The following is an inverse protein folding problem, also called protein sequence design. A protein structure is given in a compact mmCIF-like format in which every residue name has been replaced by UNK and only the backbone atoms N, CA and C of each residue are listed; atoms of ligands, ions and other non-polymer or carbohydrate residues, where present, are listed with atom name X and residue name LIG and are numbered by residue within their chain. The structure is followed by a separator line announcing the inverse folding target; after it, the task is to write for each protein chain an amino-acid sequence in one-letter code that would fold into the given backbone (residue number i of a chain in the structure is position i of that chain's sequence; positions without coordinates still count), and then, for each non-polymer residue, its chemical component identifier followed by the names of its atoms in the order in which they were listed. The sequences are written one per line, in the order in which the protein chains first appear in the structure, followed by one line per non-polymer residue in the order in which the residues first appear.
data_IF_505419369854
#
_entry.id   IF_505419369854
#
_cell.length_a   1.000
_cell.length_b   1.000
_cell.length_c   1.000
_cell.angle_alpha   90.00
_cell.angle_beta   90.00
_cell.angle_gamma   90.00
#
_symmetry.space_group_name_H-M   'P 1'
#
loop_
_entity.id
_entity.type
_entity.pdbx_description
1 polymer ?
#
# COMPACT_ATOMS: atom_id res chain seq x y z
N UNK A 1 31.84 25.86 5.61
CA UNK A 1 31.12 25.64 4.95
C UNK A 1 30.21 25.24 5.88
N UNK A 2 29.33 25.36 6.06
CA UNK A 2 28.21 24.69 7.31
C UNK A 2 26.63 24.03 6.12
N UNK A 3 26.66 23.02 6.20
CA UNK A 3 25.13 22.06 5.58
C UNK A 3 24.22 22.78 6.01
N UNK A 4 23.64 23.22 4.53
CA UNK A 4 22.48 24.33 4.48
C UNK A 4 20.94 22.90 5.27
N UNK A 5 20.51 24.10 6.35
CA UNK A 5 19.64 23.48 6.69
C UNK A 5 18.77 22.94 6.49
N UNK A 6 18.30 21.62 6.08
CA UNK A 6 16.42 21.45 5.12
C UNK A 6 15.43 22.56 6.06
N UNK A 7 15.12 23.24 5.21
CA UNK A 7 14.13 24.06 6.10
C UNK A 7 12.67 23.13 6.27
N UNK A 8 11.68 23.02 7.37
CA UNK A 8 10.78 21.92 7.99
C UNK A 8 9.79 22.40 6.72
N UNK A 9 9.74 22.51 5.54
CA UNK A 9 8.37 22.47 4.57
C UNK A 9 7.54 21.73 4.95
N UNK A 10 6.02 21.61 5.37
CA UNK A 10 5.66 20.61 5.15
C UNK A 10 4.98 19.99 3.30
N UNK A 11 5.33 18.49 3.57
CA UNK A 11 5.66 18.12 2.45
C UNK A 11 4.84 18.50 1.17
N UNK A 12 4.55 19.14 0.38
CA UNK A 12 4.36 20.21 -0.82
C UNK A 12 2.90 18.95 -1.71
N UNK A 13 1.65 19.10 -1.57
CA UNK A 13 1.01 18.21 -2.05
C UNK A 13 1.24 17.62 -3.15
N UNK A 14 1.66 16.44 -3.67
CA UNK A 14 1.51 15.19 -4.52
C UNK A 14 0.89 15.97 -5.55
N UNK A 15 1.05 16.43 -6.39
CA UNK A 15 0.13 16.19 -7.58
C UNK A 15 -0.93 15.35 -7.49
N UNK A 16 -1.79 15.38 -7.91
CA UNK A 16 -4.08 14.79 -8.03
C UNK A 16 -3.30 14.04 -9.20
N UNK A 17 -2.54 12.72 -9.56
CA UNK A 17 -2.56 12.15 -10.97
C UNK A 17 -3.82 11.47 -11.27
N UNK A 18 -4.27 11.57 -12.46
CA UNK A 18 -5.35 11.21 -12.96
C UNK A 18 -6.16 9.85 -12.74
N UNK A 19 -6.92 9.73 -12.21
CA UNK A 19 -7.76 8.34 -11.40
C UNK A 19 -7.41 7.28 -12.34
N UNK A 20 -6.21 6.51 -11.63
CA UNK A 20 -5.50 5.34 -12.27
C UNK A 20 -6.44 4.46 -13.05
N UNK A 21 -6.18 4.13 -14.55
CA UNK A 21 -6.58 3.42 -14.93
C UNK A 21 -6.41 1.92 -14.89
N UNK A 22 -6.97 1.76 -13.92
CA UNK A 22 -8.08 0.13 -13.81
C UNK A 22 -8.99 0.59 -15.12
N UNK A 23 -8.64 0.50 -15.97
CA UNK A 23 -9.56 0.27 -16.94
C UNK A 23 -10.36 -1.47 -16.92
N UNK A 24 -10.56 -1.51 -15.86
CA UNK A 24 -12.02 -2.27 -16.42
C UNK A 24 -12.75 -2.83 -17.57
N UNK A 25 -11.60 -2.93 -18.29
CA UNK A 25 -12.72 -3.21 -19.71
C UNK A 25 -13.38 -4.34 -19.37
N UNK A 26 -14.14 -3.86 -19.82
CA UNK A 26 -15.71 -4.90 -19.38
C UNK A 26 -15.08 -6.49 -19.54
N UNK A 27 -15.71 -7.82 -18.39
CA UNK A 27 -14.61 -8.38 -18.27
C UNK A 27 -15.39 -9.54 -19.49
N UNK A 28 -14.85 -9.18 -20.45
CA UNK A 28 -14.89 -10.16 -21.67
C UNK A 28 -14.87 -11.23 -21.55
N UNK A 29 -13.64 -11.88 -20.92
CA UNK A 29 -13.51 -13.06 -20.32
C UNK A 29 -14.15 -13.90 -19.38
N UNK A 30 -14.51 -13.11 -18.68
CA UNK A 30 -15.57 -13.75 -17.46
C UNK A 30 -16.49 -13.88 -18.30
N UNK A 31 -17.33 -15.22 -17.64
CA UNK A 31 -18.64 -16.09 -18.13
C UNK A 31 -19.74 -15.11 -16.98
N UNK A 32 -21.00 -15.18 -17.59
CA UNK A 32 -21.93 -14.85 -16.88
C UNK A 32 -21.95 -15.35 -15.63
N UNK A 33 -22.09 -14.74 -14.71
CA UNK A 33 -22.52 -15.38 -12.87
C UNK A 33 -21.11 -15.68 -12.31
N UNK A 34 -20.14 -15.60 -13.62
CA UNK A 34 -18.81 -15.50 -12.75
C UNK A 34 -17.97 -14.56 -11.68
N UNK A 35 -17.22 -14.95 -10.76
CA UNK A 35 -17.05 -13.74 -10.02
C UNK A 35 -15.26 -13.39 -10.84
N UNK A 36 -15.48 -12.41 -10.21
CA UNK A 36 -13.95 -11.57 -9.94
C UNK A 36 -13.98 -11.27 -8.76
N UNK A 37 -11.98 -11.57 -8.30
CA UNK A 37 -12.02 -11.02 -7.18
C UNK A 37 -10.48 -10.14 -7.40
N UNK A 38 -10.25 -9.13 -6.36
CA UNK A 38 -8.75 -8.63 -6.07
C UNK A 38 -8.70 -8.65 -4.98
N UNK A 39 -7.39 -9.07 -4.71
CA UNK A 39 -6.99 -9.12 -3.02
C UNK A 39 -5.31 -7.86 -3.56
N UNK A 40 -5.57 -7.35 -2.29
CA UNK A 40 -4.49 -5.80 -2.45
C UNK A 40 -4.09 -5.44 -0.42
N UNK A 41 -2.64 -5.16 -0.41
CA UNK A 41 -2.69 -4.52 0.33
C UNK A 41 -2.64 -2.60 0.18
N UNK A 42 -3.43 -2.36 0.85
CA UNK A 42 -3.24 -0.61 0.93
C UNK A 42 -2.38 -0.28 2.02
N UNK A 43 -1.59 0.52 1.02
CA UNK A 43 -0.20 0.94 1.95
C UNK A 43 -0.43 2.11 2.51
N UNK A 44 -1.75 2.31 3.04
CA UNK A 44 -1.44 3.66 4.19
C UNK A 44 -1.29 3.15 5.59
N UNK A 45 0.04 2.91 6.12
CA UNK A 45 0.37 2.80 7.38
C UNK A 45 -0.82 3.53 8.48
N UNK A 46 -1.22 2.36 9.31
CA UNK A 46 -2.09 2.74 10.78
C UNK A 46 -1.73 1.85 11.73
N UNK A 47 -1.93 2.85 12.94
CA UNK A 47 -1.97 2.04 14.40
C UNK A 47 -3.19 2.43 15.15
N UNK A 48 -3.84 1.77 15.96
CA UNK A 48 -4.87 1.69 17.00
C UNK A 48 -4.46 2.15 17.89
N UNK A 49 -3.48 2.22 18.52
CA UNK A 49 -2.73 2.41 20.00
C UNK A 49 -2.17 3.65 20.49
N UNK A 50 -1.85 4.34 19.11
CA UNK A 50 -1.30 5.98 19.18
C UNK A 50 0.52 4.89 19.36
N UNK A 51 1.16 4.17 19.15
CA UNK A 51 2.35 3.88 19.26
C UNK A 51 3.25 4.20 18.19
N UNK A 52 2.74 4.70 17.36
CA UNK A 52 3.50 5.22 15.88
C UNK A 52 2.56 6.80 16.09
N UNK A 53 3.62 7.81 16.84
CA UNK A 53 3.71 9.07 17.66
C UNK A 53 3.89 9.72 15.90
N UNK A 54 2.93 10.41 15.67
CA UNK A 54 3.44 11.28 14.25
C UNK A 54 4.20 12.38 14.48
N UNK A 55 4.53 12.80 15.61
CA UNK A 55 5.76 13.97 16.17
C UNK A 55 7.30 13.56 16.18
N UNK A 56 7.28 12.25 16.18
CA UNK A 56 8.46 11.33 16.20
C UNK A 56 9.05 10.70 14.96
N UNK A 57 10.26 10.79 14.54
CA UNK A 57 11.09 10.36 13.14
C UNK A 57 10.63 8.93 13.37
N UNK A 58 10.35 8.44 11.93
CA UNK A 58 10.10 7.31 12.07
C UNK A 58 10.34 6.59 10.19
N UNK A 59 11.56 6.15 10.24
CA UNK A 59 11.52 5.96 8.80
C UNK A 59 11.00 4.90 8.51
N UNK A 60 10.16 3.99 8.96
CA UNK A 60 9.05 3.24 8.03
C UNK A 60 7.81 4.17 7.44
N UNK A 61 7.45 5.02 8.45
CA UNK A 61 6.41 6.55 8.02
C UNK A 61 7.44 6.72 6.80
N UNK A 62 8.15 7.38 6.65
CA UNK A 62 9.06 7.78 5.59
C UNK A 62 9.16 6.50 4.31
N UNK A 63 9.24 6.03 4.63
CA UNK A 63 9.25 4.75 3.45
C UNK A 63 8.23 4.22 3.21
N UNK A 64 7.27 4.28 3.59
CA UNK A 64 5.44 4.49 2.98
C UNK A 64 5.61 5.70 2.19
N UNK A 65 5.50 7.01 2.46
CA UNK A 65 5.43 7.96 1.93
C UNK A 65 6.35 8.09 0.66
N UNK A 66 7.81 8.04 0.60
CA UNK A 66 8.38 7.74 -0.27
C UNK A 66 7.94 6.93 -1.35
N UNK A 67 8.00 6.02 -1.00
CA UNK A 67 7.09 4.73 -1.95
C UNK A 67 5.74 5.12 -2.61
N UNK A 68 5.20 5.48 -2.05
CA UNK A 68 3.61 5.97 -2.67
C UNK A 68 3.89 6.96 -3.64
N UNK A 69 4.51 7.99 -3.45
CA UNK A 69 5.15 9.58 -4.32
C UNK A 69 5.78 8.50 -5.11
N UNK A 70 6.94 7.69 -5.38
CA UNK A 70 7.66 6.79 -6.35
C UNK A 70 6.95 5.97 -7.52
N UNK A 71 5.84 5.42 -6.36
CA UNK A 71 5.05 4.09 -7.34
C UNK A 71 4.14 5.07 -8.30
N UNK A 72 3.53 6.12 -7.83
CA UNK A 72 2.59 7.28 -8.31
C UNK A 72 3.52 8.15 -9.51
N UNK A 73 4.49 8.20 -9.51
CA UNK A 73 5.77 8.74 -10.86
C UNK A 73 5.61 7.52 -11.28
N UNK A 74 5.48 6.40 -11.71
CA UNK A 74 5.84 5.40 -11.99
C UNK A 74 4.65 4.97 -12.61
N UNK A 75 3.26 5.62 -12.25
CA UNK A 75 2.08 5.50 -12.95
C UNK A 75 1.18 4.35 -12.30
N UNK A 76 1.54 3.85 -11.04
CA UNK A 76 0.92 2.91 -10.12
C UNK A 76 0.47 3.34 -8.83
N UNK A 77 -1.18 3.23 -8.55
CA UNK A 77 -1.62 3.62 -7.48
C UNK A 77 -1.84 2.40 -6.24
N UNK A 78 -1.00 2.59 -5.17
CA UNK A 78 -0.86 2.21 -4.05
C UNK A 78 -2.24 1.78 -3.77
N UNK A 79 -3.63 2.84 -3.72
CA UNK A 79 -4.54 2.65 -3.40
C UNK A 79 -5.97 2.09 -4.01
N UNK A 80 -4.95 2.14 -5.19
CA UNK A 80 -6.62 1.53 -6.22
C UNK A 80 -7.59 0.58 -5.29
N UNK A 81 -7.38 -0.27 -4.43
CA UNK A 81 -8.07 -1.08 -3.76
C UNK A 81 -9.36 -0.64 -3.41
N UNK A 82 -9.15 0.65 -2.86
CA UNK A 82 -10.41 1.47 -2.23
C UNK A 82 -11.47 2.16 -3.24
N UNK A 83 -11.11 1.68 -3.78
CA UNK A 83 -11.82 2.91 -5.01
C UNK A 83 -12.62 1.89 -5.74
N UNK A 84 -12.07 0.75 -5.77
CA UNK A 84 -12.33 -0.78 -6.82
C UNK A 84 -13.74 -1.20 -6.57
N UNK A 85 -14.71 -1.31 -5.15
CA UNK A 85 -16.00 -1.43 -5.33
C UNK A 85 -16.71 -0.66 -5.71
N UNK A 86 -16.35 0.45 -6.04
CA UNK A 86 -17.71 1.70 -6.66
C UNK A 86 -17.03 1.10 -8.42
N UNK A 87 -16.21 1.10 -8.28
CA UNK A 87 -15.58 0.80 -9.85
C UNK A 87 -16.63 -0.01 -10.46
N UNK A 88 -16.17 -1.48 -9.61
CA UNK A 88 -16.77 -2.77 -10.36
C UNK A 88 -18.09 -2.47 -10.22
N UNK A 89 -19.12 -1.85 -9.60
CA UNK A 89 -20.36 -1.22 -9.64
C UNK A 89 -21.00 -0.60 -10.76
N UNK A 90 -19.88 0.37 -11.78
CA UNK A 90 -20.31 1.29 -12.49
C UNK A 90 -19.78 0.54 -13.48
N UNK A 91 -19.06 -0.53 -13.57
CA UNK A 91 -19.08 -1.71 -14.52
C UNK A 91 -20.06 -2.41 -14.89
N UNK A 92 -20.94 -2.57 -13.99
CA UNK A 92 -22.34 -3.51 -13.71
C UNK A 92 -21.80 -4.73 -13.48
N UNK A 93 -20.42 -5.35 -12.02
CA UNK A 93 -20.99 -6.17 -11.48
C UNK A 93 -22.04 -5.91 -10.39
N UNK A 94 -22.52 -6.80 -10.00
CA UNK A 94 -23.48 -7.24 -8.44
C UNK A 94 -23.11 -7.87 -7.37
N UNK A 95 -23.56 -7.86 -6.52
CA UNK A 95 -23.07 -8.69 -5.46
C UNK A 95 -21.65 -8.12 -5.05
N UNK A 96 -21.26 -6.66 -5.27
CA UNK A 96 -20.10 -6.44 -5.05
C UNK A 96 -19.76 -6.02 -3.56
N UNK A 97 -18.52 -7.29 -2.39
CA UNK A 97 -18.10 -7.14 -1.60
C UNK A 97 -16.96 -6.58 -1.03
N UNK A 98 -16.51 -5.69 0.08
CA UNK A 98 -15.07 -5.69 0.71
C UNK A 98 -15.21 -6.57 1.59
N UNK A 99 -13.99 -7.44 1.85
CA UNK A 99 -13.31 -7.83 2.98
C UNK A 99 -12.17 -7.18 3.68
N UNK A 100 -12.29 -6.75 4.68
CA UNK A 100 -10.54 -6.23 4.98
C UNK A 100 -9.96 -6.89 6.65
N UNK A 101 -8.90 -7.13 6.39
CA UNK A 101 -8.08 -7.60 6.88
C UNK A 101 -6.72 -6.72 7.77
N UNK A 102 -6.59 -6.93 9.09
CA UNK A 102 -5.29 -6.15 9.61
C UNK A 102 -4.35 -6.79 9.29
N UNK A 103 -3.10 -6.93 8.43
CA UNK A 103 -1.74 -7.45 8.34
C UNK A 103 -0.68 -6.73 9.15
N UNK A 104 -0.40 -7.32 10.42
CA UNK A 104 0.48 -6.27 11.68
C UNK A 104 2.15 -6.01 10.53
N UNK A 105 2.69 -5.57 10.57
CA UNK A 105 4.38 -5.23 10.56
C UNK A 105 4.70 -5.45 11.39
N UNK A 106 5.54 -6.84 11.84
CA UNK A 106 6.48 -7.25 12.67
C UNK A 106 5.39 -7.93 13.58
N UNK A 107 6.42 -8.45 15.04
CA UNK A 107 6.09 -9.81 15.95
C UNK A 107 4.94 -9.00 16.99
N UNK A 108 4.55 -7.83 17.01
CA UNK A 108 4.09 -6.92 18.33
C UNK A 108 2.81 -7.40 18.84
N UNK A 109 1.97 -8.72 17.74
CA UNK A 109 0.75 -8.65 18.36
C UNK A 109 0.44 -9.87 19.35
N UNK A 110 -0.20 -9.93 20.55
CA UNK A 110 -0.29 -11.00 21.52
C UNK A 110 -0.92 -12.07 20.91
N UNK A 111 -2.20 -12.26 19.75
CA UNK A 111 -2.29 -12.93 19.32
C UNK A 111 -1.24 -13.60 18.18
N UNK A 112 -1.57 -15.14 18.30
CA UNK A 112 -0.63 -16.55 17.29
C UNK A 112 -0.55 -15.83 16.60
N UNK A 113 -1.99 -15.98 15.67
CA UNK A 113 -1.68 -15.96 14.37
C UNK A 113 -1.58 -14.66 13.57
N UNK A 114 -2.08 -13.55 13.84
CA UNK A 114 -1.50 -11.99 13.59
C UNK A 114 0.04 -12.10 14.04
N UNK A 115 0.48 -12.55 14.87
CA UNK A 115 2.11 -12.46 15.00
C UNK A 115 2.68 -13.39 14.11
N UNK A 116 2.22 -14.48 14.01
CA UNK A 116 2.82 -15.32 12.56
C UNK A 116 2.52 -14.61 11.07
N UNK A 117 1.93 -14.08 10.85
CA UNK A 117 1.27 -13.09 9.66
C UNK A 117 2.35 -12.21 10.09
N UNK A 118 2.37 -11.28 10.90
CA UNK A 118 3.49 -10.07 11.15
C UNK A 118 4.77 -10.55 10.40
N UNK A 119 5.12 -11.38 11.19
CA UNK A 119 6.59 -12.26 10.57
C UNK A 119 6.90 -12.51 9.64
N UNK A 120 5.89 -13.18 8.81
CA UNK A 120 6.21 -13.49 7.37
C UNK A 120 5.66 -11.59 6.56
N UNK A 121 5.17 -11.06 7.06
CA UNK A 121 5.26 -9.44 6.44
C UNK A 121 6.43 -9.02 6.43
N UNK A 122 7.12 -8.74 7.54
CA UNK A 122 8.48 -8.34 7.87
C UNK A 122 9.21 -9.30 7.03
N UNK A 123 9.45 -10.28 6.70
CA UNK A 123 10.98 -11.27 5.91
C UNK A 123 10.42 -10.39 4.49
N UNK A 124 9.04 -10.91 4.13
CA UNK A 124 9.28 -10.54 2.61
C UNK A 124 9.23 -9.12 2.47
N UNK A 125 8.75 -8.35 3.08
CA UNK A 125 9.37 -6.85 2.95
C UNK A 125 10.94 -6.58 3.12
N UNK A 126 11.44 -7.26 3.87
CA UNK A 126 12.75 -6.93 4.49
C UNK A 126 13.61 -8.08 3.21
N UNK A 127 13.36 -8.68 3.45
CA UNK A 127 13.91 -9.54 1.59
C UNK A 127 13.75 -8.58 0.40
N UNK A 128 12.57 -8.09 -0.29
CA UNK A 128 12.12 -7.21 -1.02
C UNK A 128 12.48 -5.93 -1.69
N UNK A 129 13.11 -5.10 -0.18
CA UNK A 129 13.38 -4.24 -0.18
C UNK A 129 14.07 -3.40 -0.93
N UNK A 130 15.11 -3.80 -1.27
CA UNK A 130 16.00 -3.10 -2.27
C UNK A 130 15.35 -2.92 -4.22
N UNK A 131 14.88 -4.56 -3.96
CA UNK A 131 14.39 -4.41 -5.24
C UNK A 131 13.36 -3.66 -5.50
N UNK A 132 12.47 -3.62 -4.69
CA UNK A 132 11.05 -3.29 -4.78
C UNK A 132 11.47 -1.48 -4.73
N UNK A 133 12.36 -1.02 -3.93
CA UNK A 133 12.19 0.22 -3.82
C UNK A 133 13.09 1.03 -5.07
N UNK A 134 14.31 0.44 -5.44
CA UNK A 134 14.60 1.25 -6.39
C UNK A 134 14.31 2.06 -7.67
N UNK A 135 13.20 1.39 -8.38
CA UNK A 135 12.63 1.88 -9.43
C UNK A 135 12.15 3.28 -8.99
N UNK A 136 11.07 3.01 -7.63
CA UNK A 136 9.99 4.16 -7.38
C UNK A 136 10.77 5.51 -6.56
N UNK A 137 12.28 5.33 -6.15
CA UNK A 137 12.68 6.07 -5.13
C UNK A 137 13.35 6.98 -6.53
N UNK A 138 13.98 6.23 -7.61
CA UNK A 138 15.09 6.48 -8.43
C UNK A 138 13.98 7.55 -9.27
N UNK A 139 12.53 7.45 -9.81
CA UNK A 139 11.52 7.80 -10.13
C UNK A 139 11.44 9.54 -9.57
N UNK A 140 11.93 9.30 -7.99
CA UNK A 140 11.79 10.12 -7.07
C UNK A 140 13.08 11.71 -7.31
N UNK A 141 14.27 11.26 -8.31
CA UNK A 141 15.18 11.86 -8.44
C UNK A 141 16.37 11.26 -7.27
N UNK A 142 16.24 9.96 -6.75
CA UNK A 142 17.18 9.52 -5.56
C UNK A 142 18.57 9.05 -6.31
N UNK A 143 19.41 9.64 -5.83
CA UNK A 143 20.45 8.51 -6.13
C UNK A 143 20.31 7.26 -5.52
N UNK A 144 21.65 6.00 -6.22
CA UNK A 144 21.53 4.79 -5.94
C UNK A 144 22.19 4.72 -4.15
N UNK A 145 23.28 6.07 -3.75
CA UNK A 145 23.74 6.03 -2.73
C UNK A 145 22.88 6.31 -1.62
N UNK A 146 21.83 7.40 -1.50
CA UNK A 146 20.93 7.85 -0.77
C UNK A 146 19.94 7.07 -0.70
N UNK A 147 19.38 5.86 -1.90
CA UNK A 147 18.40 4.56 -1.48
C UNK A 147 18.92 3.58 -0.54
N UNK A 148 20.48 3.42 -0.63
CA UNK A 148 21.14 2.35 -0.09
C UNK A 148 21.27 2.78 1.60
N UNK A 149 21.58 4.05 1.89
CA UNK A 149 21.49 4.66 2.91
C UNK A 149 20.06 5.14 3.67
N UNK A 150 19.20 5.28 2.71
CA UNK A 150 17.78 5.76 3.64
C UNK A 150 17.21 3.84 3.91
N UNK A 151 17.60 2.99 3.16
CA UNK A 151 17.29 1.34 3.32
C UNK A 151 18.06 1.09 4.68
N UNK A 152 19.46 1.40 5.15
CA UNK A 152 19.46 1.02 6.32
C UNK A 152 18.57 1.36 7.38
N UNK A 153 17.87 2.58 7.85
CA UNK A 153 17.67 2.94 8.86
C UNK A 153 15.88 2.37 8.35
N UNK A 154 15.49 2.45 7.29
CA UNK A 154 14.33 1.34 7.25
C UNK A 154 14.36 0.24 7.40
N UNK A 155 15.26 -1.00 7.14
CA UNK A 155 15.87 -1.89 8.04
C UNK A 155 15.63 -1.70 9.22
N UNK A 156 16.44 -0.79 9.93
CA UNK A 156 16.22 -0.64 11.55
C UNK A 156 14.77 -0.88 12.54
N UNK A 157 13.98 -0.13 11.52
CA UNK A 157 12.76 0.36 11.89
C UNK A 157 11.78 -0.78 12.12
N UNK A 158 12.15 -1.65 11.34
CA UNK A 158 11.56 -3.07 11.02
C UNK A 158 11.88 -4.23 12.72
N UNK A 159 13.01 -3.67 13.20
CA UNK A 159 13.01 -4.03 14.52
C UNK A 159 12.67 -3.68 16.19
N UNK A 160 12.02 -2.39 15.76
CA UNK A 160 11.33 -1.67 16.35
C UNK A 160 9.88 -2.62 16.82
N UNK A 161 9.96 -3.09 18.15
CA UNK A 161 8.71 -3.74 18.16
C UNK A 161 7.77 -2.65 19.15
N UNK A 162 7.93 -1.56 19.58
CA UNK A 162 7.12 -0.09 20.21
C UNK A 162 6.25 0.54 18.99
N UNK A 163 6.51 0.19 17.89
CA UNK A 163 5.62 0.76 16.91
C UNK A 163 4.29 -0.74 16.14
N UNK A 164 3.50 -0.20 17.31
CA UNK A 164 2.32 -1.15 16.47
C UNK A 164 1.65 -1.11 15.07
N UNK A 165 2.15 -0.98 14.38
CA UNK A 165 1.86 -0.64 12.60
C UNK A 165 1.21 -2.17 11.79
N UNK A 166 0.40 -1.29 11.37
CA UNK A 166 -0.35 -2.43 10.16
C UNK A 166 -0.57 -1.75 8.80
N UNK A 167 -1.07 -2.57 8.05
CA UNK A 167 -1.39 -2.25 6.52
C UNK A 167 -2.93 -3.14 6.72
N UNK A 168 -3.93 -2.77 5.88
CA UNK A 168 -5.25 -3.18 5.47
C UNK A 168 -4.75 -4.12 4.29
N UNK A 169 -5.29 -5.28 4.27
CA UNK A 169 -5.69 -6.20 3.35
C UNK A 169 -6.95 -6.29 2.89
N UNK A 170 -7.07 -6.14 1.79
CA UNK A 170 -8.46 -6.01 1.51
C UNK A 170 -8.48 -6.92 -0.03
N UNK A 171 -10.10 -7.53 0.27
CA UNK A 171 -10.35 -8.58 -0.49
C UNK A 171 -11.27 -7.74 -1.26
N UNK A 172 -11.23 -7.10 -2.30
CA UNK A 172 -12.48 -7.07 -3.20
C UNK A 172 -13.29 -7.95 -4.24
N UNK A 173 -14.34 -8.52 -4.24
CA UNK A 173 -15.49 -8.99 -5.13
C UNK A 173 -16.09 -9.24 -5.67
N UNK A 174 -16.78 -9.43 -6.81
CA UNK A 174 -18.33 -8.80 -7.37
C UNK A 174 -18.58 -9.94 -8.28
N UNK A 175 -19.70 -10.18 -8.76
CA UNK A 175 -20.31 -11.06 -9.65
C UNK A 175 -20.57 -10.31 -11.10
N UNK A 176 -20.38 -10.78 -12.05
CA UNK A 176 -21.18 -10.80 -13.19
C UNK A 176 -22.39 -11.00 -13.51
N UNK A 177 -23.70 -9.80 -13.88
CA UNK A 177 -24.63 -10.52 -14.23
C UNK A 177 -25.10 -11.89 -14.93
N UNK A 178 -25.73 -12.70 -14.37
CA UNK A 178 -26.65 -13.70 -15.94
C UNK A 178 -26.90 -13.05 -17.21
N UNK A 179 -26.95 -13.87 -18.16
CA UNK A 179 -26.96 -13.21 -18.98
C UNK A 179 -28.63 -13.36 -19.08
N UNK A 180 -29.58 -12.42 -19.55
CA UNK A 180 -30.86 -12.43 -19.42
C UNK A 180 -31.54 -11.43 -18.25
N UNK A 181 -30.66 -11.32 -17.20
CA UNK A 181 -31.60 -10.39 -16.45
C UNK A 181 -31.33 -8.80 -16.46
N UNK A 182 -32.21 -8.42 -17.07
CA UNK A 182 -33.33 -7.33 -17.41
C UNK A 182 -33.80 -6.63 -16.04
N UNK A 183 -33.55 -5.52 -16.01
CA UNK A 183 -34.05 -4.95 -14.41
C UNK A 183 -35.49 -4.80 -14.74
#
# INVERSE_FOLDING_TARGET
MTPNSLSNEPYGTLPSLPASNVQLTTPSHLKPGGYFEVQQLDYRLRCDDGSLDPTKPSALRDYIHFMEGGMAACGFDLHAITSLPATMREVGFEDVHTRRHKCPIGTWPRDKRLRTCGMYMRTVILEGLRGVSRRPLTALGWTTTQIEMFLIDVRKSFSNQEEHSYLNYDIVYGRKPEEGGSP
#
